data_IF_511272416691
#
_entry.id   IF_511272416691
#
_cell.length_a   1.000
_cell.length_b   1.000
_cell.length_c   1.000
_cell.angle_alpha   90.00
_cell.angle_beta   90.00
_cell.angle_gamma   90.00
#
_symmetry.space_group_name_H-M   'P 1'
#
loop_
_entity.id
_entity.type
_entity.pdbx_description
1 polymer ?
#
# COMPACT_ATOMS: atom_id res chain seq x y z
N UNK A 1 13.04 5.97 -9.13
CA UNK A 1 13.24 6.15 -7.74
C UNK A 1 11.87 6.28 -7.03
N UNK A 2 11.02 5.81 -6.39
CA UNK A 2 9.88 5.65 -5.81
C UNK A 2 9.34 6.89 -4.59
N UNK A 3 9.13 7.98 -5.23
CA UNK A 3 9.26 9.58 -4.53
C UNK A 3 8.28 8.96 -3.11
N UNK A 4 7.12 8.15 -3.79
CA UNK A 4 6.21 8.46 -2.50
C UNK A 4 6.25 7.48 -1.15
N UNK A 5 7.13 6.58 -1.69
CA UNK A 5 7.54 5.29 -0.35
C UNK A 5 9.21 5.64 0.20
N UNK A 6 8.59 6.68 1.07
CA UNK A 6 9.46 7.08 2.32
C UNK A 6 9.72 6.50 3.84
N UNK A 7 8.25 5.75 4.02
CA UNK A 7 7.79 5.32 5.37
C UNK A 7 6.77 4.20 5.51
N UNK A 8 7.28 3.63 6.55
CA UNK A 8 5.88 2.31 7.13
C UNK A 8 4.72 2.75 7.70
N UNK A 9 4.68 4.13 7.51
CA UNK A 9 3.46 4.42 8.88
C UNK A 9 2.03 4.55 7.50
N UNK A 10 1.54 4.75 6.65
CA UNK A 10 0.79 4.60 5.99
C UNK A 10 0.77 3.37 4.86
N UNK A 11 0.55 2.14 5.25
CA UNK A 11 -0.02 0.42 4.81
C UNK A 11 -0.64 1.16 3.17
N UNK A 12 -1.74 1.69 3.49
CA UNK A 12 -2.60 2.01 2.67
C UNK A 12 -2.67 3.11 1.73
N UNK A 13 -1.81 3.64 1.92
CA UNK A 13 -1.14 4.90 0.87
C UNK A 13 0.10 3.80 0.00
N UNK A 14 0.44 3.39 0.65
CA UNK A 14 1.71 2.78 -0.13
C UNK A 14 0.99 1.61 -1.12
N UNK A 15 0.21 0.62 -0.42
CA UNK A 15 0.05 -0.31 -1.07
C UNK A 15 -0.95 0.08 -3.05
N UNK A 16 -2.01 1.57 -2.68
CA UNK A 16 -2.51 2.05 -3.80
C UNK A 16 -1.61 2.81 -4.17
N UNK A 17 -0.41 3.26 -3.90
CA UNK A 17 0.18 3.77 -4.65
C UNK A 17 1.18 2.76 -5.56
N UNK A 18 1.67 1.60 -5.15
CA UNK A 18 2.06 0.78 -6.00
C UNK A 18 1.22 0.14 -6.82
N UNK A 19 -0.06 -0.07 -6.77
CA UNK A 19 -0.74 -0.85 -7.68
C UNK A 19 -1.34 0.26 -8.31
N UNK A 20 -1.36 1.67 -8.27
CA UNK A 20 -2.04 2.54 -9.33
C UNK A 20 -0.86 2.86 -10.14
N UNK A 21 -0.86 4.08 -11.37
CA UNK A 21 -0.05 3.98 -12.27
C UNK A 21 1.38 5.03 -11.97
N UNK A 22 1.31 5.40 -10.80
CA UNK A 22 2.61 5.98 -9.98
C UNK A 22 2.28 7.52 -10.28
N UNK A 23 3.34 8.00 -10.06
CA UNK A 23 3.93 9.62 -10.60
C UNK A 23 3.52 10.20 -12.13
N UNK A 24 4.12 9.35 -12.86
CA UNK A 24 3.70 9.82 -14.18
C UNK A 24 3.61 8.52 -15.39
N UNK A 25 2.60 7.68 -14.85
CA UNK A 25 2.08 6.63 -15.45
C UNK A 25 3.74 5.52 -15.72
N UNK A 26 3.81 5.61 -15.01
CA UNK A 26 5.32 4.50 -14.99
C UNK A 26 5.14 3.32 -14.44
N UNK A 27 3.82 2.99 -13.77
CA UNK A 27 3.38 1.50 -13.28
C UNK A 27 2.38 1.10 -14.40
N UNK A 28 2.97 -0.45 -15.33
CA UNK A 28 2.17 -0.99 -15.87
C UNK A 28 1.69 -2.38 -15.36
N UNK A 29 0.84 -3.35 -15.51
CA UNK A 29 0.29 -4.77 -15.51
C UNK A 29 1.16 -5.02 -14.32
N UNK A 30 0.64 -4.72 -12.84
CA UNK A 30 1.43 -4.84 -11.61
C UNK A 30 0.24 -5.83 -10.89
N UNK A 31 1.24 -6.54 -10.53
CA UNK A 31 0.23 -7.95 -10.07
C UNK A 31 1.03 -8.44 -8.53
N UNK A 32 0.59 -8.97 -8.35
CA UNK A 32 1.53 -9.92 -6.66
C UNK A 32 2.24 -11.18 -7.32
N UNK A 33 3.59 -11.03 -6.94
CA UNK A 33 4.43 -11.85 -6.95
C UNK A 33 4.46 -13.09 -6.20
N UNK A 34 4.30 -12.69 -4.63
CA UNK A 34 4.31 -13.30 -3.78
C UNK A 34 3.77 -12.68 -1.88
N UNK A 35 2.92 -13.27 -1.37
CA UNK A 35 2.21 -12.76 -0.18
C UNK A 35 1.72 -14.29 0.80
N UNK A 36 0.79 -13.96 1.62
CA UNK A 36 0.08 -14.97 2.29
C UNK A 36 -0.62 -15.70 1.45
N UNK A 37 -0.89 -16.74 1.82
CA UNK A 37 -2.27 -17.77 1.06
C UNK A 37 -3.08 -17.24 0.63
N UNK A 38 -4.21 -16.62 1.91
CA UNK A 38 -5.26 -15.97 1.83
C UNK A 38 -5.30 -14.85 0.61
N UNK A 39 -4.63 -14.12 0.45
CA UNK A 39 -3.87 -12.80 -0.25
C UNK A 39 -3.65 -13.23 -1.85
N UNK A 40 -2.77 -14.81 -1.98
CA UNK A 40 -2.61 -15.37 -3.15
C UNK A 40 -3.42 -15.95 -3.73
N UNK A 41 -4.62 -16.75 -2.66
CA UNK A 41 -5.71 -17.29 -3.27
C UNK A 41 -6.69 -16.31 -3.88
N UNK A 42 -6.94 -14.53 -3.52
CA UNK A 42 -7.47 -14.12 -4.07
C UNK A 42 -7.77 -13.05 -5.01
N UNK A 43 -6.09 -12.65 -5.30
CA UNK A 43 -5.64 -11.87 -5.87
C UNK A 43 -4.43 -12.09 -6.65
N UNK A 44 -3.60 -13.43 -6.87
CA UNK A 44 -2.71 -13.36 -7.24
C UNK A 44 -2.47 -13.64 -8.70
N UNK A 45 -3.74 -13.95 -9.54
CA UNK A 45 -3.82 -14.40 -10.61
C UNK A 45 -4.50 -12.68 -11.22
N UNK A 46 -4.54 -11.77 -11.30
CA UNK A 46 -5.29 -10.68 -11.48
C UNK A 46 -4.54 -9.25 -11.57
N UNK A 47 -3.94 -8.65 -12.42
CA UNK A 47 -3.54 -7.43 -12.45
C UNK A 47 -4.16 -6.32 -11.57
N UNK A 48 -3.85 -5.88 -10.75
CA UNK A 48 -4.12 -5.08 -9.31
C UNK A 48 -5.24 -4.02 -9.82
N UNK A 49 -6.38 -4.01 -9.54
CA UNK A 49 -7.10 -2.59 -9.47
C UNK A 49 -6.88 -1.86 -8.32
N UNK A 50 -7.65 -0.81 -7.99
CA UNK A 50 -7.57 0.07 -6.82
C UNK A 50 -8.18 -0.63 -5.62
N UNK A 51 -9.65 -1.61 -5.94
CA UNK A 51 -9.99 -2.15 -4.26
C UNK A 51 -9.07 -3.48 -4.40
N UNK A 52 -8.83 -4.46 -4.91
CA UNK A 52 -7.60 -4.82 -4.34
C UNK A 52 -6.89 -4.52 -3.91
N UNK A 53 -6.03 -3.46 -4.39
CA UNK A 53 -5.17 -2.87 -3.80
C UNK A 53 -5.24 -2.16 -2.17
N UNK A 54 -6.85 -1.81 -2.12
CA UNK A 54 -7.25 -1.69 -0.60
C UNK A 54 -7.28 -2.69 0.32
N UNK A 55 -8.31 -4.34 -0.12
CA UNK A 55 -7.90 -5.00 0.19
C UNK A 55 -6.95 -5.47 0.66
N UNK A 56 -6.10 -5.78 -0.05
CA UNK A 56 -4.48 -6.00 0.05
C UNK A 56 -4.09 -5.34 1.71
N UNK A 57 -4.31 -4.03 1.34
CA UNK A 57 -3.79 -3.44 2.27
C UNK A 57 -4.20 -2.78 3.90
N UNK A 58 -5.71 -3.24 3.76
CA UNK A 58 -6.53 -3.78 5.13
C UNK A 58 -5.80 -5.01 6.12
N UNK A 59 -5.89 -6.13 5.48
CA UNK A 59 -5.01 -7.34 5.70
C UNK A 59 -3.73 -6.80 6.13
N UNK A 60 -2.59 -6.55 5.49
CA UNK A 60 -1.36 -6.34 5.47
C UNK A 60 -1.56 -5.38 6.93
N UNK A 61 -2.07 -4.81 7.02
CA UNK A 61 -2.52 -3.55 7.99
C UNK A 61 -2.88 -3.98 9.26
N UNK A 62 -3.45 -4.83 9.16
CA UNK A 62 -4.06 -5.70 10.24
C UNK A 62 -3.25 -6.73 10.91
N UNK A 63 -1.83 -7.32 10.47
CA UNK A 63 -0.81 -8.00 11.10
C UNK A 63 -0.81 -7.27 12.03
N UNK A 64 -0.16 -5.77 11.91
CA UNK A 64 0.36 -5.22 13.00
C UNK A 64 -0.03 -4.51 14.29
N UNK A 65 -1.50 -4.82 14.17
CA UNK A 65 -2.60 -4.87 15.85
C UNK A 65 -2.44 -6.34 16.06
N UNK A 66 -2.67 -7.46 15.02
CA UNK A 66 -2.40 -8.99 15.46
C UNK A 66 -0.98 -8.98 16.39
N UNK A 67 0.49 -8.46 15.68
CA UNK A 67 1.48 -8.77 16.91
C UNK A 67 1.81 -7.59 17.58
N UNK A 68 0.93 -6.60 18.07
CA UNK A 68 1.21 -5.40 18.89
C UNK A 68 2.31 -4.70 18.74
N UNK A 69 2.23 -4.49 17.26
CA UNK A 69 3.50 -3.62 16.85
C UNK A 69 3.21 -2.20 16.68
N UNK A 70 3.75 -1.16 17.48
CA UNK A 70 3.00 0.35 17.41
C UNK A 70 4.50 0.51 15.81
N UNK A 71 3.74 1.35 14.93
CA UNK A 71 4.30 1.74 13.99
C UNK A 71 4.87 3.65 14.35
N UNK A 72 5.98 3.56 15.10
CA UNK A 72 6.61 5.18 16.04
C UNK A 72 6.48 6.05 14.24
N UNK A 73 7.26 6.03 13.68
CA UNK A 73 7.24 6.65 12.76
C UNK A 73 6.36 6.88 11.62
N UNK A 74 5.28 8.13 11.42
CA UNK A 74 4.35 9.00 10.84
C UNK A 74 5.32 9.72 10.31
N UNK A 75 5.68 9.92 8.93
CA UNK A 75 6.11 11.28 8.07
C UNK A 75 5.02 11.13 6.57
N UNK A 76 3.66 11.68 6.74
CA UNK A 76 3.49 12.94 6.34
C UNK A 76 2.41 13.99 6.85
N UNK A 77 2.16 14.70 7.74
CA UNK A 77 1.35 15.51 8.20
C UNK A 77 1.07 16.24 7.13
N UNK A 78 0.14 16.25 6.55
CA UNK A 78 -0.73 17.08 5.62
C UNK A 78 -1.86 18.21 5.87
N UNK A 79 -1.29 18.92 6.40
CA UNK A 79 -1.95 20.31 7.07
C UNK A 79 -2.56 21.08 5.75
N UNK A 80 -3.74 20.94 5.91
CA UNK A 80 -4.94 21.43 5.04
C UNK A 80 -4.86 23.00 4.26
N UNK A 81 -4.20 23.74 5.76
CA UNK A 81 -4.56 25.19 5.59
C UNK A 81 -2.84 25.82 5.15
N UNK A 82 -2.07 25.35 5.05
CA UNK A 82 -0.64 25.39 4.26
C UNK A 82 -0.65 24.30 2.81
N UNK A 83 -0.84 23.87 2.47
CA UNK A 83 -0.61 22.94 1.82
C UNK A 83 0.24 21.91 1.38
N UNK A 84 1.01 21.67 3.05
CA UNK A 84 2.37 21.00 3.11
C UNK A 84 1.63 19.46 4.04
#
# INVERSE_FOLDING_TARGET
>A
MIPNVAYGGDMGGLVRYLAGEGGANEHTEQHLIAGNPAIMAMHGESVLDQAEAAAIAAELNEYKNFFGVEVTRHEKVFDKDSGE
#
